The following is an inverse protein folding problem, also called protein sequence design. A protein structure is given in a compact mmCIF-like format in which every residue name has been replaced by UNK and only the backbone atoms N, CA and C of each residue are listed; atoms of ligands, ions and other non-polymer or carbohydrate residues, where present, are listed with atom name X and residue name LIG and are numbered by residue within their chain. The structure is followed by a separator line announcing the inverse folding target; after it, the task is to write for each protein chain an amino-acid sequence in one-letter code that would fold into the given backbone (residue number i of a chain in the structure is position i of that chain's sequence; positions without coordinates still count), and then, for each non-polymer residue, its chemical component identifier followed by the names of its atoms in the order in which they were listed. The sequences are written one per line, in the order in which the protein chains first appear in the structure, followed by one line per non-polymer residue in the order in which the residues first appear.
data_IF_570692506066
#
_entry.id   IF_570692506066
#
_cell.length_a   1.000
_cell.length_b   1.000
_cell.length_c   1.000
_cell.angle_alpha   90.00
_cell.angle_beta   90.00
_cell.angle_gamma   90.00
#
_symmetry.space_group_name_H-M   'P 1'
#
loop_
_entity.id
_entity.type
_entity.pdbx_description
1 polymer ?
#
# COMPACT_ATOMS: atom_id res chain seq x y z
N UNK A 1 4.66 9.44 24.26
CA UNK A 1 5.18 8.40 23.49
C UNK A 1 4.02 7.79 22.51
N UNK A 2 3.87 7.75 21.34
CA UNK A 2 2.87 6.99 20.85
C UNK A 2 3.50 6.15 20.60
N UNK A 3 2.66 4.37 21.08
CA UNK A 3 2.88 3.16 21.04
C UNK A 3 2.86 2.89 19.71
N UNK A 4 3.86 2.50 19.03
CA UNK A 4 3.83 2.36 17.44
C UNK A 4 3.38 0.79 17.33
N UNK A 5 2.72 0.57 16.45
CA UNK A 5 2.15 -0.83 16.51
C UNK A 5 3.27 -1.54 14.95
N UNK A 6 3.41 -2.50 15.49
CA UNK A 6 4.07 -3.65 14.82
C UNK A 6 3.21 -4.14 14.09
N UNK A 7 3.89 -4.44 12.54
CA UNK A 7 3.04 -4.82 11.49
C UNK A 7 3.71 -5.99 10.85
N UNK A 8 3.23 -7.49 11.40
CA UNK A 8 4.06 -8.35 10.84
C UNK A 8 4.11 -8.53 9.36
N UNK A 9 4.79 -9.04 8.48
CA UNK A 9 5.21 -9.18 7.38
C UNK A 9 5.48 -10.81 6.60
N UNK A 10 4.77 -11.38 5.61
CA UNK A 10 4.73 -12.76 5.03
C UNK A 10 5.47 -12.77 4.24
N UNK A 11 6.38 -11.35 3.89
CA UNK A 11 7.11 -11.41 2.38
C UNK A 11 8.10 -12.72 3.05
N UNK A 12 9.12 -13.33 1.50
CA UNK A 12 8.93 -14.62 1.31
C UNK A 12 8.37 -15.61 1.24
N UNK A 13 6.93 -15.57 1.38
CA UNK A 13 6.12 -16.65 1.15
C UNK A 13 5.65 -16.61 -0.57
N UNK A 14 5.67 -17.74 -0.92
CA UNK A 14 5.61 -18.35 -2.17
C UNK A 14 3.93 -18.89 -2.15
N UNK A 15 2.98 -19.29 -1.23
CA UNK A 15 2.03 -19.74 -1.61
C UNK A 15 0.90 -19.03 -0.49
N UNK A 16 -0.41 -19.75 -0.38
CA UNK A 16 -0.76 -19.39 1.06
C UNK A 16 -0.29 -20.39 1.88
N UNK A 17 -0.47 -21.15 2.11
CA UNK A 17 0.12 -22.01 3.74
C UNK A 17 1.12 -21.20 3.97
N UNK A 18 2.43 -21.13 3.31
CA UNK A 18 3.65 -20.48 3.77
C UNK A 18 2.93 -19.08 4.47
N UNK A 19 2.46 -18.26 3.69
CA UNK A 19 1.52 -17.06 4.38
C UNK A 19 1.09 -17.09 5.65
N UNK A 20 -0.23 -18.38 5.92
CA UNK A 20 -0.77 -18.12 6.93
C UNK A 20 0.36 -18.86 8.09
N UNK A 21 1.13 -19.64 7.67
CA UNK A 21 2.19 -20.03 8.70
C UNK A 21 2.80 -18.69 9.42
N UNK A 22 3.15 -18.05 8.40
CA UNK A 22 4.39 -17.21 8.77
C UNK A 22 3.25 -16.13 9.75
N UNK A 23 2.02 -16.21 9.74
CA UNK A 23 1.25 -15.12 10.31
C UNK A 23 0.90 -15.63 11.33
N UNK A 24 0.55 -17.26 11.44
CA UNK A 24 0.76 -17.57 13.08
C UNK A 24 1.56 -17.62 13.68
N UNK A 25 2.59 -17.94 13.10
CA UNK A 25 4.21 -17.74 14.73
C UNK A 25 4.18 -16.78 14.41
N UNK A 26 4.00 -15.35 13.52
CA UNK A 26 4.22 -13.93 14.45
C UNK A 26 3.05 -13.65 15.57
N UNK A 27 2.12 -14.14 15.36
CA UNK A 27 1.08 -13.87 16.76
C UNK A 27 1.21 -15.14 17.40
N UNK A 28 1.78 -16.13 17.62
CA UNK A 28 2.51 -17.37 18.78
C UNK A 28 3.74 -16.54 19.48
N UNK A 29 4.42 -15.47 18.73
CA UNK A 29 5.18 -15.17 19.18
C UNK A 29 4.85 -13.66 19.99
N UNK A 30 3.14 -13.83 20.47
CA UNK A 30 2.96 -12.11 20.95
C UNK A 30 2.50 -10.92 20.65
N UNK A 31 3.17 -10.65 18.95
CA UNK A 31 2.44 -9.87 18.30
C UNK A 31 0.88 -10.44 18.28
N UNK A 32 0.17 -9.03 18.11
CA UNK A 32 -1.04 -8.33 17.63
C UNK A 32 -1.32 -9.06 16.70
N UNK A 33 -2.29 -9.33 16.53
CA UNK A 33 -3.36 -10.02 15.02
C UNK A 33 -2.87 -8.97 13.90
N UNK A 34 -2.37 -8.60 13.23
CA UNK A 34 -2.24 -7.96 12.42
C UNK A 34 -1.56 -8.18 11.58
N UNK A 35 -1.29 -8.13 9.99
CA UNK A 35 -0.34 -8.85 9.33
C UNK A 35 -0.83 -8.06 7.70
N UNK A 36 1.00 -7.77 7.64
CA UNK A 36 0.68 -7.16 5.69
C UNK A 36 0.87 -9.23 5.08
N UNK A 37 0.21 -9.24 4.56
CA UNK A 37 -0.17 -10.11 3.46
C UNK A 37 0.56 -10.28 2.44
N UNK A 38 1.46 -10.59 2.15
CA UNK A 38 2.91 -10.60 0.97
C UNK A 38 3.39 -11.77 0.42
N UNK A 39 2.34 -11.91 -0.52
CA UNK A 39 3.14 -13.08 -1.36
C UNK A 39 3.86 -13.16 -2.92
N UNK A 40 4.80 -13.40 -2.72
CA UNK A 40 5.54 -12.67 -3.67
C UNK A 40 6.52 -14.03 -4.58
N UNK A 41 5.97 -15.24 -5.61
CA UNK A 41 6.17 -16.16 -5.29
C UNK A 41 7.52 -16.08 -6.39
N UNK A 42 7.54 -15.48 -7.32
CA UNK A 42 8.42 -14.86 -8.27
C UNK A 42 9.34 -13.77 -7.94
N UNK A 43 10.90 -14.42 -7.57
CA UNK A 43 12.13 -13.39 -7.03
C UNK A 43 12.52 -12.18 -8.32
N UNK A 44 12.07 -12.11 -9.21
CA UNK A 44 12.95 -11.14 -10.04
C UNK A 44 12.19 -9.69 -10.04
N UNK A 45 11.03 -9.62 -9.78
CA UNK A 45 9.96 -8.47 -9.99
C UNK A 45 9.36 -8.31 -8.64
N UNK A 46 8.79 -9.33 -7.76
CA UNK A 46 8.37 -9.84 -6.19
C UNK A 46 6.92 -9.18 -6.89
N UNK A 47 6.22 -9.65 -7.51
CA UNK A 47 4.84 -9.50 -8.15
C UNK A 47 4.08 -10.19 -7.48
N UNK A 48 3.16 -9.62 -6.56
CA UNK A 48 1.87 -10.34 -5.52
C UNK A 48 1.26 -11.22 -6.44
N UNK A 49 1.24 -12.91 -6.03
CA UNK A 49 0.13 -13.89 -6.24
C UNK A 49 -1.16 -13.42 -6.35
N UNK A 50 -2.13 -13.13 -7.23
CA UNK A 50 -3.61 -12.60 -7.07
C UNK A 50 -4.28 -13.55 -6.08
N UNK A 51 -4.53 -15.10 -6.60
CA UNK A 51 -4.95 -16.15 -6.10
C UNK A 51 -4.40 -16.85 -4.69
N UNK A 52 -3.88 -16.69 -4.41
CA UNK A 52 -3.16 -17.51 -3.52
C UNK A 52 -3.48 -16.28 -2.53
N UNK A 53 -2.33 -15.17 -2.63
CA UNK A 53 -3.72 -13.82 -1.71
C UNK A 53 -4.59 -13.67 -1.29
N UNK A 54 -5.83 -13.69 -2.23
CA UNK A 54 -6.72 -14.24 -2.02
C UNK A 54 -7.47 -14.98 -0.54
N UNK A 55 -6.73 -16.45 -1.47
CA UNK A 55 -6.74 -17.68 -0.36
C UNK A 55 -6.28 -17.44 1.12
N UNK A 56 -5.24 -16.85 1.00
CA UNK A 56 -4.39 -16.62 2.34
C UNK A 56 -5.11 -15.55 3.08
N UNK A 57 -5.94 -14.44 2.49
CA UNK A 57 -6.44 -13.95 3.22
C UNK A 57 -7.91 -13.94 3.87
N UNK A 58 -8.69 -14.98 3.19
CA UNK A 58 -10.05 -15.86 3.49
C UNK A 58 -9.63 -17.15 4.54
N UNK A 59 -8.42 -17.13 4.37
CA UNK A 59 -7.99 -18.33 5.50
C UNK A 59 -7.67 -17.25 6.92
N UNK A 60 -6.85 -16.40 6.72
CA UNK A 60 -6.52 -15.37 8.15
C UNK A 60 -7.32 -14.87 8.49
N UNK A 61 -8.40 -14.20 7.71
CA UNK A 61 -9.02 -13.35 7.93
C UNK A 61 -10.49 -14.18 9.11
N UNK A 62 -11.07 -15.00 8.70
CA UNK A 62 -11.33 -16.57 9.83
C UNK A 62 -10.42 -16.70 10.78
N UNK A 63 -9.30 -16.97 10.95
CA UNK A 63 -8.75 -16.69 12.05
C UNK A 63 -8.51 -15.73 13.11
N UNK A 64 -9.00 -15.00 12.67
CA UNK A 64 -9.32 -13.36 13.55
C UNK A 64 -8.39 -12.82 13.22
N UNK A 65 -7.42 -12.36 11.78
CA UNK A 65 -6.48 -11.68 11.41
C UNK A 65 -7.21 -10.50 11.17
N UNK A 66 -5.90 -9.09 11.50
CA UNK A 66 -6.37 -7.96 10.62
C UNK A 66 -5.32 -7.92 9.27
N UNK A 67 -6.04 -8.00 8.20
CA UNK A 67 -5.65 -8.43 6.98
C UNK A 67 -4.95 -7.27 6.41
N UNK A 68 -3.93 -6.93 5.66
CA UNK A 68 -3.36 -5.89 5.12
C UNK A 68 -2.84 -6.22 3.84
N UNK A 69 -3.08 -6.71 2.62
CA UNK A 69 -2.65 -7.77 1.72
C UNK A 69 -2.45 -6.66 0.72
N UNK A 70 -1.35 -6.97 0.23
CA UNK A 70 -0.52 -6.39 -0.83
C UNK A 70 -0.95 -7.50 -2.56
N UNK A 71 -0.91 -5.99 -3.33
CA UNK A 71 -1.65 -6.39 -4.53
C UNK A 71 -1.13 -5.80 -5.38
N UNK A 72 -1.28 -6.61 -6.83
CA UNK A 72 -1.63 -5.75 -8.05
C UNK A 72 -2.13 -4.36 -8.04
N UNK A 73 -2.30 -3.80 -8.47
CA UNK A 73 -3.33 -2.45 -8.67
C UNK A 73 -4.49 -3.11 -9.37
N UNK A 74 -5.19 -3.98 -9.06
CA UNK A 74 -6.62 -4.51 -9.53
C UNK A 74 -7.79 -4.43 -9.18
N UNK A 75 -8.67 -3.96 -9.29
CA UNK A 75 -9.65 -2.99 -8.63
C UNK A 75 -10.76 -4.36 -8.06
N UNK A 76 -10.70 -5.32 -9.31
CA UNK A 76 -11.38 -6.71 -9.09
C UNK A 76 -11.46 -7.71 -8.25
N UNK A 77 -9.52 -7.81 -8.33
CA UNK A 77 -8.85 -8.44 -6.56
C UNK A 77 -9.34 -7.64 -5.46
N UNK A 78 -9.24 -6.38 -5.66
CA UNK A 78 -9.74 -5.23 -4.48
C UNK A 78 -10.94 -5.51 -3.55
N UNK A 79 -11.86 -5.73 -4.56
CA UNK A 79 -13.23 -5.99 -4.10
C UNK A 79 -13.83 -7.23 -3.96
N UNK A 80 -12.49 -8.43 -4.25
CA UNK A 80 -13.01 -9.62 -3.45
C UNK A 80 -12.18 -9.72 -2.19
N UNK A 81 -11.28 -9.15 -2.15
CA UNK A 81 -10.29 -8.81 -0.55
C UNK A 81 -11.25 -8.33 0.25
N UNK A 82 -12.53 -7.50 -0.02
CA UNK A 82 -13.20 -6.74 0.51
C UNK A 82 -13.99 -7.10 0.88
N UNK A 83 -15.01 -8.06 0.48
CA UNK A 83 -16.07 -9.19 0.55
C UNK A 83 -15.50 -10.24 1.31
N UNK A 84 -14.53 -10.65 0.99
CA UNK A 84 -13.85 -11.46 2.19
C UNK A 84 -13.45 -11.13 3.74
N UNK A 85 -13.43 -9.57 3.72
CA UNK A 85 -13.05 -8.98 4.85
C UNK A 85 -11.72 -8.36 5.27
N UNK A 86 -11.29 -7.80 4.18
CA UNK A 86 -10.08 -7.48 4.16
C UNK A 86 -9.79 -5.61 5.06
N UNK A 87 -8.81 -5.96 6.13
CA UNK A 87 -9.52 -4.68 6.71
C UNK A 87 -8.68 -3.00 6.02
N UNK A 88 -7.78 -3.29 4.92
CA UNK A 88 -7.18 -2.45 3.90
C UNK A 88 -6.86 -3.12 2.66
N UNK A 89 -6.44 -2.27 1.37
CA UNK A 89 -6.07 -2.85 0.41
C UNK A 89 -4.83 -2.08 0.16
N UNK A 90 -3.73 -2.56 -0.18
CA UNK A 90 -2.29 -2.16 -0.52
C UNK A 90 -1.78 -2.71 -2.00
N UNK A 91 -2.53 -1.35 -3.02
CA UNK A 91 -2.09 -1.84 -4.52
C UNK A 91 -0.71 -0.97 -4.48
N UNK A 92 -0.04 -2.02 -5.63
CA UNK A 92 1.31 -1.37 -5.92
C UNK A 92 1.63 -0.39 -6.48
N UNK A 93 2.19 0.61 -6.55
CA UNK A 93 2.18 1.88 -7.77
C UNK A 93 3.33 1.55 -8.42
N UNK A 94 4.56 0.34 -8.03
CA UNK A 94 5.19 -0.01 -9.03
C UNK A 94 5.85 -0.98 -8.47
N UNK A 95 6.61 -1.92 -8.79
CA UNK A 95 7.40 -3.25 -8.12
C UNK A 95 8.23 -2.95 -7.11
N UNK A 96 8.52 -4.00 -6.15
CA UNK A 96 8.64 -3.71 -5.12
C UNK A 96 10.61 -3.22 -5.24
N UNK A 97 10.92 -2.48 -4.27
CA UNK A 97 12.29 -1.89 -4.75
C UNK A 97 12.77 -1.57 -6.03
N UNK A 98 11.81 -0.78 -7.16
CA UNK A 98 12.27 -0.10 -8.44
C UNK A 98 12.11 1.53 -8.52
N UNK A 99 11.74 1.98 -7.17
CA UNK A 99 12.07 3.77 -7.16
C UNK A 99 10.91 4.23 -8.08
N UNK A 100 10.31 3.67 -8.57
CA UNK A 100 9.49 4.31 -10.26
C UNK A 100 8.43 5.34 -10.04
N UNK A 101 8.22 5.36 -9.18
CA UNK A 101 6.82 6.17 -8.77
C UNK A 101 4.86 5.35 -9.09
N UNK A 102 4.36 6.03 -9.27
CA UNK A 102 2.76 5.29 -9.21
C UNK A 102 2.68 5.24 -11.04
N UNK A 103 3.18 4.23 -11.33
CA UNK A 103 3.00 3.10 -13.12
C UNK A 103 1.14 3.00 -12.93
N UNK A 104 0.77 2.83 -12.03
CA UNK A 104 -0.49 2.01 -11.83
C UNK A 104 -1.41 2.84 -11.46
N UNK A 105 -1.50 4.73 -11.67
CA UNK A 105 -1.91 5.48 -11.33
C UNK A 105 -3.21 5.10 -11.92
N UNK A 106 -4.14 5.16 -13.01
CA UNK A 106 -5.29 4.96 -13.35
C UNK A 106 -5.96 3.56 -12.45
N UNK A 107 -5.13 2.63 -12.30
CA UNK A 107 -5.80 1.30 -11.24
C UNK A 107 -5.58 1.36 -10.20
N UNK A 108 -5.17 2.52 -9.49
CA UNK A 108 -5.22 2.70 -8.09
C UNK A 108 -6.23 3.56 -7.91
N UNK A 109 -6.60 4.96 -9.12
CA UNK A 109 -7.82 5.76 -8.55
C UNK A 109 -8.97 5.24 -9.20
N UNK A 110 -9.18 4.14 -9.74
CA UNK A 110 -10.45 3.34 -9.93
C UNK A 110 -10.49 2.74 -8.19
N UNK A 111 -9.78 2.21 -7.72
CA UNK A 111 -9.44 1.46 -6.28
C UNK A 111 -10.21 2.04 -5.20
N UNK A 112 -9.41 3.19 -5.34
CA UNK A 112 -9.70 4.55 -4.49
C UNK A 112 -11.09 5.21 -4.40
N UNK A 113 -12.12 4.97 -5.64
CA UNK A 113 -13.03 5.56 -6.13
C UNK A 113 -14.19 4.97 -5.82
N UNK A 114 -13.69 3.06 -5.39
CA UNK A 114 -14.82 2.14 -5.06
C UNK A 114 -14.42 1.46 -3.81
N UNK A 115 -13.41 2.07 -3.12
CA UNK A 115 -12.94 1.42 -2.02
C UNK A 115 -13.97 1.44 -0.69
N UNK A 116 -14.60 0.63 0.15
CA UNK A 116 -15.34 0.78 1.14
C UNK A 116 -14.18 0.39 2.72
N UNK A 117 -12.73 0.13 2.17
CA UNK A 117 -11.56 -0.07 3.64
C UNK A 117 -10.70 1.40 2.65
N UNK A 118 -9.84 1.65 3.91
CA UNK A 118 -8.63 2.33 3.47
C UNK A 118 -7.59 1.90 2.39
N UNK A 119 -7.48 2.55 1.71
CA UNK A 119 -6.51 2.32 0.26
C UNK A 119 -4.72 2.50 0.99
N UNK A 120 -4.26 2.17 1.24
CA UNK A 120 -2.83 2.21 0.83
C UNK A 120 -1.62 2.05 0.20
N UNK A 121 -1.04 3.52 -0.35
CA UNK A 121 0.19 3.34 -1.75
C UNK A 121 1.28 2.20 -1.03
N UNK A 122 1.18 1.29 -1.82
CA UNK A 122 2.45 0.44 -1.40
C UNK A 122 3.36 -0.22 -2.85
N UNK A 123 4.85 -0.11 -2.36
CA UNK A 123 5.49 -0.37 -2.92
C UNK A 123 6.02 0.64 -4.57
N UNK A 124 6.82 0.75 -4.51
CA UNK A 124 8.00 1.54 -6.18
C UNK A 124 7.72 3.15 -5.68
N UNK A 125 7.36 3.54 -4.63
CA UNK A 125 7.46 4.84 -4.34
C UNK A 125 8.69 5.14 -3.94
N UNK A 126 9.76 5.82 -4.65
CA UNK A 126 10.97 6.46 -4.63
C UNK A 126 11.50 7.33 -4.44
N UNK A 127 10.35 8.43 -4.03
CA UNK A 127 10.68 9.86 -4.02
C UNK A 127 9.37 10.42 -3.11
N UNK A 128 9.67 11.70 -2.35
CA UNK A 128 8.61 12.32 -1.45
C UNK A 128 7.50 12.94 -2.65
N UNK A 129 7.81 13.01 -4.00
CA UNK A 129 6.69 13.57 -4.63
C UNK A 129 5.51 12.28 -5.08
N UNK A 130 6.12 11.26 -5.24
CA UNK A 130 5.30 10.28 -5.27
C UNK A 130 4.50 9.54 -4.29
N UNK A 131 4.72 10.03 -2.95
CA UNK A 131 3.39 10.17 -1.70
C UNK A 131 2.84 10.86 -1.81
N UNK A 132 3.64 12.57 -1.96
CA UNK A 132 2.41 13.49 -2.21
C UNK A 132 1.24 12.90 -3.37
N UNK A 133 2.19 12.47 -4.39
CA UNK A 133 0.83 11.86 -5.69
C UNK A 133 -0.52 11.24 -4.89
N UNK A 134 0.20 10.12 -4.30
CA UNK A 134 -0.58 9.14 -4.05
C UNK A 134 -1.75 10.00 -2.81
N UNK A 135 -1.53 10.45 -1.83
CA UNK A 135 -2.47 11.57 -1.25
C UNK A 135 -3.24 12.41 -1.93
N UNK A 136 -2.39 13.15 -2.92
CA UNK A 136 -3.46 13.93 -3.49
C UNK A 136 -4.66 12.85 -4.46
N UNK A 137 -4.08 12.00 -4.43
CA UNK A 137 -5.35 10.91 -5.39
C UNK A 137 -6.14 10.17 -4.77
N UNK A 138 -6.01 10.65 -3.17
CA UNK A 138 -6.93 10.37 -1.85
C UNK A 138 -6.83 9.17 -1.46
N UNK A 139 -5.49 8.54 -1.24
CA UNK A 139 -5.10 7.57 -0.48
C UNK A 139 -5.01 7.64 0.70
N UNK A 140 -5.31 6.47 1.47
CA UNK A 140 -5.72 6.84 2.92
C UNK A 140 -4.11 6.68 3.98
N UNK A 141 -3.08 5.99 3.41
CA UNK A 141 -1.59 5.71 3.58
C UNK A 141 -0.61 5.49 2.92
N UNK A 142 0.52 5.38 3.21
CA UNK A 142 1.67 5.58 2.20
C UNK A 142 2.40 4.31 3.18
N UNK A 143 3.59 3.44 2.18
CA UNK A 143 4.32 2.92 2.34
C UNK A 143 5.35 2.98 1.39
N UNK A 144 6.42 3.14 2.70
CA UNK A 144 8.05 3.17 2.14
C UNK A 144 8.62 2.67 2.86
N UNK A 145 9.69 2.58 1.92
CA UNK A 145 11.05 1.62 2.18
C UNK A 145 12.26 1.40 1.74
N UNK A 146 12.35 0.91 0.14
CA UNK A 146 13.59 1.05 -0.31
C UNK A 146 14.01 2.46 -0.74
N UNK A 147 13.01 3.62 -0.78
CA UNK A 147 14.04 4.62 -1.07
C UNK A 147 14.13 5.12 0.62
N UNK A 148 13.86 4.94 1.06
CA UNK A 148 14.64 4.92 3.06
C UNK A 148 15.73 4.76 2.89
N UNK A 149 16.13 3.03 2.81
CA UNK A 149 17.64 2.43 2.91
C UNK A 149 18.11 2.53 1.73
N UNK A 150 17.86 2.99 0.53
CA UNK A 150 18.88 3.49 -0.40
C UNK A 150 19.55 5.14 -0.50
N UNK A 151 18.77 6.04 0.41
CA UNK A 151 19.19 7.44 0.58
C UNK A 151 20.71 7.53 1.29
N UNK A 152 21.30 8.38 0.70
CA UNK A 152 22.33 8.79 1.68
C UNK A 152 22.33 9.49 3.22
N UNK A 153 21.66 9.74 3.52
CA UNK A 153 20.83 10.74 4.26
C UNK A 153 19.29 9.95 4.66
N UNK A 154 18.89 8.58 5.99
CA UNK A 154 17.57 8.12 5.81
C UNK A 154 16.86 8.95 6.50
N UNK A 155 17.85 9.89 7.87
CA UNK A 155 16.85 10.38 8.35
C UNK A 155 16.30 11.95 7.85
N UNK A 156 16.91 12.49 7.17
CA UNK A 156 16.36 13.45 6.25
C UNK A 156 15.68 13.05 4.83
N UNK A 157 15.59 11.75 4.59
CA UNK A 157 14.62 10.87 3.52
C UNK A 157 13.50 10.88 4.42
N UNK A 158 13.40 9.94 5.24
CA UNK A 158 12.24 10.23 6.34
C UNK A 158 11.71 11.46 6.78
N UNK A 159 11.94 12.59 7.03
CA UNK A 159 11.15 13.19 7.30
C UNK A 159 10.76 13.75 5.72
N UNK A 160 11.34 14.19 4.75
CA UNK A 160 10.84 14.75 3.29
C UNK A 160 9.59 13.78 3.05
N UNK A 161 9.61 12.54 2.77
CA UNK A 161 8.51 11.73 3.05
C UNK A 161 7.30 11.66 3.77
N UNK A 162 7.78 12.18 5.44
CA UNK A 162 6.27 12.53 5.91
C UNK A 162 6.38 14.05 5.88
N UNK A 163 6.53 15.10 5.04
CA UNK A 163 6.21 16.30 5.14
C UNK A 163 5.13 15.97 3.20
N UNK A 164 5.76 15.20 2.61
CA UNK A 164 5.37 15.19 1.62
C UNK A 164 3.68 14.94 1.39
N UNK A 165 3.79 13.38 2.05
CA UNK A 165 2.93 12.45 2.92
C UNK A 165 1.58 13.56 3.16
N UNK A 166 2.21 14.55 4.56
CA UNK A 166 1.16 15.39 4.80
C UNK A 166 0.91 16.52 4.16
N UNK A 167 1.35 16.95 3.08
CA UNK A 167 1.07 17.99 2.09
C UNK A 167 0.25 17.70 0.85
N UNK A 168 0.29 16.40 0.83
CA UNK A 168 -0.57 15.63 -0.69
C UNK A 168 -1.95 15.69 0.36
N UNK A 169 -1.98 14.67 1.49
CA UNK A 169 -2.90 14.94 1.77
C UNK A 169 -3.73 16.47 2.35
N UNK A 170 -3.22 17.20 2.63
CA UNK A 170 -3.86 18.55 3.30
C UNK A 170 -4.34 19.32 1.81
N UNK A 171 -3.55 18.73 0.15
CA UNK A 171 -3.83 19.37 -0.74
C UNK A 171 -5.44 18.47 -1.41
N UNK A 172 -5.36 17.40 -0.87
CA UNK A 172 -6.90 16.27 -1.61
C UNK A 172 -8.06 16.82 -0.46
N UNK A 173 -7.84 17.29 0.97
CA UNK A 173 -9.10 18.04 1.53
C UNK A 173 -8.89 19.11 1.47
N UNK A 174 -8.34 19.99 1.04
CA UNK A 174 -8.58 21.16 0.61
C UNK A 174 -9.30 21.53 -0.79
N UNK A 175 -9.48 20.07 -1.82
CA UNK A 175 -10.12 19.90 -3.27
C UNK A 175 -9.15 20.69 -4.14
N UNK A 176 -8.51 19.60 -4.72
CA UNK A 176 -7.21 20.00 -6.26
C UNK A 176 -8.50 21.12 -6.80
N UNK A 177 -7.38 21.79 -8.03
CA UNK A 177 -8.31 22.36 -8.86
C UNK A 177 -8.55 21.81 -10.02
N UNK A 178 -9.64 21.91 -10.95
CA UNK A 178 -9.58 20.61 -12.16
C UNK A 178 -8.48 20.72 -12.79
N UNK A 179 -7.95 19.61 -13.63
CA UNK A 179 -7.15 19.87 -14.70
C UNK A 179 -8.04 20.28 -16.25
N UNK A 180 -7.09 20.94 -16.97
CA UNK A 180 -8.21 21.62 -17.83
C UNK A 180 -7.02 21.61 -19.05
N UNK A 181 -7.96 21.23 -20.58
CA UNK A 181 -7.17 21.40 -21.81
C UNK A 181 -6.81 22.64 -22.42
N UNK A 182 -7.06 23.77 -21.82
CA UNK A 182 -7.03 24.86 -22.36
C UNK A 182 -6.65 25.81 -21.24
N UNK A 183 -5.64 27.09 -21.39
CA UNK A 183 -5.61 27.60 -20.33
C UNK A 183 -6.93 28.83 -19.51
N UNK A 184 -6.64 29.05 -18.86
CA UNK A 184 -8.12 29.80 -18.09
C UNK A 184 -7.40 30.56 -17.19
N UNK A 185 -7.43 31.86 -17.21
CA UNK A 185 -7.24 33.14 -16.31
C UNK A 185 -7.71 33.04 -15.01
N UNK A 186 -6.77 32.85 -14.23
CA UNK A 186 -7.32 32.91 -12.84
C UNK A 186 -7.46 34.32 -12.13
N UNK A 187 -6.75 35.23 -12.56
CA UNK A 187 -7.39 37.02 -11.96
C UNK A 187 -7.52 37.84 -13.28
N UNK A 188 -8.35 38.60 -13.40
CA UNK A 188 -8.51 39.59 -14.48
C UNK A 188 -7.52 40.29 -15.39
#
# INVERSE_FOLDING_TARGET
RTKQLILPNTSGAHNAEEAVRLARLARASGLEPWVKLELTPEPRYLLPDPLETLRAAEILIKDGFVVLPYIQADPMLDKRLEEAGAATVMPLGAPIGSNRGIRTRDMIRIIIEQATVPVVGDAGLGAPSHDAEAMEMGADAVLVNTALSDASDHAAMAQAFAMATKAGRMAYLAGLGPERSTADASSP
#
